data_IF_105646648019
#
_entry.id   IF_105646648019
#
_cell.length_a   1.000
_cell.length_b   1.000
_cell.length_c   1.000
_cell.angle_alpha   90.00
_cell.angle_beta   90.00
_cell.angle_gamma   90.00
#
_symmetry.space_group_name_H-M   'P 1'
#
loop_
_entity.id
_entity.type
_entity.pdbx_description
1 polymer ?
#
# COMPACT_ATOMS: atom_id res chain seq x y z
N UNK A 1 15.36 24.49 5.68
CA UNK A 1 15.49 23.68 6.73
C UNK A 1 16.19 23.00 7.07
N UNK A 2 16.87 22.77 8.53
CA UNK A 2 17.98 21.74 9.41
C UNK A 2 17.34 21.25 10.61
N UNK A 3 17.87 20.24 10.51
CA UNK A 3 17.19 18.98 11.60
C UNK A 3 19.13 18.87 11.83
N UNK A 4 18.81 19.14 13.40
CA UNK A 4 20.16 18.76 13.72
C UNK A 4 19.77 17.61 15.40
N UNK A 5 21.17 17.52 15.58
CA UNK A 5 21.13 16.56 16.86
C UNK A 5 20.40 15.47 16.75
N UNK A 6 20.47 14.74 15.58
CA UNK A 6 20.03 13.58 14.99
C UNK A 6 20.82 12.39 15.71
N UNK A 7 20.28 11.56 16.98
CA UNK A 7 20.86 10.59 17.39
C UNK A 7 21.33 9.65 16.59
N UNK A 8 20.56 9.13 15.51
CA UNK A 8 20.95 7.95 14.49
C UNK A 8 20.02 8.45 13.26
N UNK A 9 20.28 8.26 12.64
CA UNK A 9 19.44 8.51 11.00
C UNK A 9 19.86 6.98 10.53
N UNK A 10 18.55 5.75 10.68
CA UNK A 10 18.83 4.68 9.80
C UNK A 10 17.58 4.58 8.69
N UNK A 11 18.51 3.82 7.49
CA UNK A 11 17.59 4.06 6.20
C UNK A 11 18.41 3.08 5.08
N UNK A 12 17.76 2.66 4.62
CA UNK A 12 17.89 1.50 3.24
C UNK A 12 18.28 2.69 2.20
N UNK A 13 19.45 2.18 1.19
CA UNK A 13 19.66 2.78 0.54
C UNK A 13 19.45 2.81 -0.96
N UNK A 14 19.26 3.32 -1.95
CA UNK A 14 19.37 2.95 -3.60
C UNK A 14 17.70 3.62 -3.75
N UNK A 15 17.28 3.22 -5.06
CA UNK A 15 16.27 3.80 -5.89
C UNK A 15 15.60 2.90 -6.58
N UNK A 16 15.51 1.97 -6.28
CA UNK A 16 15.19 0.25 -6.30
C UNK A 16 14.11 -0.30 -5.45
N UNK A 17 13.53 -1.33 -5.45
CA UNK A 17 13.40 -2.39 -3.78
C UNK A 17 14.60 -3.10 -4.32
N UNK A 18 14.39 -3.47 -2.55
CA UNK A 18 15.69 -4.18 -2.10
C UNK A 18 15.46 -5.54 -2.05
N UNK A 19 16.31 -6.57 -2.39
CA UNK A 19 15.66 -8.16 -2.31
C UNK A 19 16.53 -8.85 -1.18
N UNK A 20 15.69 -10.02 -0.89
CA UNK A 20 16.43 -10.93 -0.35
C UNK A 20 17.44 -10.88 0.86
N UNK A 21 18.10 -10.95 1.42
CA UNK A 21 19.07 -11.10 2.86
C UNK A 21 19.59 -9.48 2.67
N UNK A 22 19.53 -9.00 1.88
CA UNK A 22 19.58 -7.39 1.68
C UNK A 22 18.83 -6.16 2.23
N UNK A 23 18.34 -7.18 2.66
CA UNK A 23 16.56 -6.24 3.40
C UNK A 23 17.10 -5.59 4.56
N UNK A 24 17.98 -6.57 5.14
CA UNK A 24 18.78 -5.97 6.55
C UNK A 24 19.63 -4.97 6.23
N UNK A 25 20.27 -4.78 5.50
CA UNK A 25 21.45 -3.55 4.96
C UNK A 25 20.87 -2.29 4.90
N UNK A 26 20.71 -1.42 6.74
CA UNK A 26 20.59 -0.52 6.99
C UNK A 26 21.57 0.94 7.21
N UNK A 27 22.04 2.03 5.98
CA UNK A 27 22.94 2.76 6.82
C UNK A 27 21.96 3.33 7.43
N UNK A 28 23.67 3.24 8.65
CA UNK A 28 23.32 4.06 10.16
C UNK A 28 24.09 4.88 10.44
N UNK A 29 23.79 6.49 10.57
CA UNK A 29 25.05 7.65 10.86
C UNK A 29 24.17 8.03 11.80
N UNK A 30 25.20 8.36 12.99
CA UNK A 30 25.16 8.85 14.41
C UNK A 30 25.26 10.44 14.98
N UNK A 31 24.60 11.00 15.22
CA UNK A 31 25.23 12.15 15.22
C UNK A 31 24.98 13.29 14.83
N UNK A 32 23.71 13.23 13.35
CA UNK A 32 23.60 13.73 12.21
C UNK A 32 23.02 15.11 12.32
N UNK A 33 23.43 15.58 11.41
CA UNK A 33 22.58 16.57 11.05
C UNK A 33 21.56 16.80 9.37
N UNK A 34 20.42 16.95 9.21
CA UNK A 34 20.65 16.90 7.83
C UNK A 34 19.64 17.99 7.37
N UNK A 35 20.37 18.76 5.98
CA UNK A 35 20.02 20.14 5.38
C UNK A 35 18.53 19.82 4.36
N UNK A 36 17.72 20.74 4.57
CA UNK A 36 16.31 20.44 3.47
C UNK A 36 16.49 21.01 2.88
N UNK A 37 16.76 21.25 1.48
CA UNK A 37 16.19 22.30 0.58
C UNK A 37 15.59 21.69 -0.67
N UNK A 38 14.29 22.88 -1.07
CA UNK A 38 13.60 22.50 -1.93
C UNK A 38 12.87 21.34 -1.92
N UNK A 39 12.41 20.80 -0.78
CA UNK A 39 11.63 19.69 -0.53
C UNK A 39 12.36 18.16 -0.62
N UNK A 40 13.91 18.30 -0.93
CA UNK A 40 15.09 17.78 -0.84
C UNK A 40 16.31 17.57 0.16
N UNK A 41 16.05 16.18 0.47
CA UNK A 41 17.94 15.98 1.28
C UNK A 41 19.03 16.95 0.13
N UNK A 42 19.57 17.82 1.17
CA UNK A 42 20.60 18.65 0.28
C UNK A 42 22.02 18.33 0.63
N UNK A 43 22.15 17.66 2.09
CA UNK A 43 22.87 17.44 3.33
C UNK A 43 22.84 16.52 3.69
N UNK A 44 23.66 15.21 4.31
CA UNK A 44 23.30 14.37 5.60
C UNK A 44 24.72 14.36 6.10
N UNK A 45 24.79 14.33 7.31
CA UNK A 45 25.98 14.30 8.52
C UNK A 45 26.32 14.72 9.17
N UNK A 46 27.84 15.06 10.01
CA UNK A 46 28.03 15.62 11.57
C UNK A 46 27.05 17.17 11.18
N UNK A 47 27.16 17.32 11.97
CA UNK A 47 26.52 19.23 12.56
C UNK A 47 27.67 20.46 11.77
N UNK A 48 28.71 19.82 11.70
CA UNK A 48 30.08 20.77 11.70
C UNK A 48 29.87 21.11 9.87
N UNK A 49 29.75 19.72 9.33
CA UNK A 49 30.01 19.88 7.64
C UNK A 49 28.57 20.27 7.27
N UNK A 50 27.74 19.68 7.77
CA UNK A 50 26.13 20.54 7.56
C UNK A 50 26.60 22.28 7.52
N UNK A 51 26.96 22.57 8.65
CA UNK A 51 27.24 24.38 8.21
C UNK A 51 28.49 24.61 7.35
N UNK A 52 29.35 23.56 7.10
CA UNK A 52 29.87 23.95 6.18
C UNK A 52 29.63 24.44 4.39
N UNK A 53 28.76 22.95 4.40
CA UNK A 53 27.59 22.89 3.39
C UNK A 53 26.78 23.93 2.70
N UNK A 54 25.99 24.91 4.48
CA UNK A 54 25.64 25.97 3.88
C UNK A 54 25.96 27.34 3.35
N UNK A 55 27.57 27.23 4.16
CA UNK A 55 28.46 28.21 3.65
C UNK A 55 28.85 28.43 1.96
N UNK A 56 29.25 27.34 2.21
CA UNK A 56 29.26 26.88 0.57
C UNK A 56 28.57 27.21 -0.47
N UNK A 57 27.30 27.18 0.42
CA UNK A 57 26.01 27.86 -0.64
C UNK A 57 25.75 29.47 -0.56
N UNK A 58 27.01 30.46 0.18
CA UNK A 58 26.68 31.76 0.44
C UNK A 58 25.64 31.93 1.66
N UNK A 59 25.35 30.55 2.35
CA UNK A 59 23.65 30.89 3.48
C UNK A 59 24.64 30.88 4.90
N UNK A 60 23.74 31.19 5.86
CA UNK A 60 24.41 30.87 7.22
C UNK A 60 22.89 29.82 7.88
N UNK A 61 23.60 29.75 8.66
CA UNK A 61 22.67 28.78 9.46
C UNK A 61 21.01 29.60 10.11
N UNK A 62 21.09 31.18 10.09
CA UNK A 62 19.96 31.51 10.42
C UNK A 62 19.02 31.85 9.29
N UNK A 63 19.67 31.70 7.93
CA UNK A 63 18.75 31.12 7.03
C UNK A 63 17.84 30.09 6.80
N UNK A 64 18.23 29.70 7.31
CA UNK A 64 17.25 28.30 7.76
C UNK A 64 16.59 28.03 9.34
N UNK A 65 14.85 27.70 8.74
CA UNK A 65 14.57 26.83 10.32
C UNK A 65 15.12 25.85 10.59
N UNK A 66 15.30 25.75 11.79
CA UNK A 66 16.00 24.97 12.85
C UNK A 66 15.02 23.79 13.49
N UNK A 67 15.20 22.49 13.45
CA UNK A 67 14.21 21.24 13.85
C UNK A 67 15.43 20.53 14.75
N UNK A 68 15.37 20.84 16.37
CA UNK A 68 16.10 19.85 17.08
C UNK A 68 15.51 18.33 17.26
N UNK A 69 16.60 17.62 16.66
CA UNK A 69 16.45 16.31 16.56
C UNK A 69 16.27 15.70 18.35
N UNK A 70 16.61 16.39 19.22
CA UNK A 70 17.40 16.08 20.66
C UNK A 70 17.11 14.55 21.57
N UNK A 71 18.01 13.42 20.50
CA UNK A 71 18.30 12.21 20.42
C UNK A 71 17.48 11.32 20.07
N UNK A 72 16.68 11.70 18.91
CA UNK A 72 15.31 10.92 18.59
C UNK A 72 16.72 10.30 17.26
N UNK A 73 15.92 9.20 16.81
CA UNK A 73 16.26 8.43 15.09
C UNK A 73 14.84 9.36 14.21
N UNK A 74 15.93 9.47 13.50
CA UNK A 74 14.99 9.96 11.85
C UNK A 74 15.45 8.86 11.28
N UNK A 75 14.09 8.28 10.52
CA UNK A 75 14.26 7.34 9.34
C UNK A 75 13.19 7.79 7.99
N UNK A 76 13.03 7.52 6.78
CA UNK A 76 12.35 7.99 5.90
C UNK A 76 10.81 7.78 6.19
N UNK A 77 10.03 8.81 5.72
CA UNK A 77 8.80 8.25 6.22
C UNK A 77 8.38 7.16 5.55
N UNK A 78 7.15 6.77 6.80
CA UNK A 78 6.76 5.20 5.81
C UNK A 78 5.71 5.15 4.63
N UNK A 79 5.80 4.12 4.10
CA UNK A 79 4.50 4.13 2.81
C UNK A 79 3.60 3.05 3.14
N UNK A 80 2.37 3.11 3.06
CA UNK A 80 1.52 2.29 3.09
C UNK A 80 1.09 1.67 2.09
N UNK A 81 1.55 0.70 1.30
CA UNK A 81 1.46 0.29 -0.34
C UNK A 81 0.26 -0.23 -0.67
N UNK A 82 -0.70 -0.62 0.52
CA UNK A 82 -1.73 -1.14 -0.10
C UNK A 82 -2.97 -0.61 0.71
N UNK A 83 -4.16 -0.21 0.86
CA UNK A 83 -5.12 0.36 1.33
C UNK A 83 -6.27 1.02 0.72
N UNK A 84 -7.74 0.72 1.17
CA UNK A 84 -8.92 0.84 1.00
C UNK A 84 -9.38 1.72 1.97
N UNK A 85 -8.65 2.96 1.95
CA UNK A 85 -8.93 3.99 2.87
C UNK A 85 -10.39 4.93 2.32
N UNK A 86 -11.07 5.00 1.20
CA UNK A 86 -12.25 5.52 0.65
C UNK A 86 -13.30 4.62 1.12
N UNK A 87 -13.88 5.14 1.75
CA UNK A 87 -15.55 4.10 1.61
C UNK A 87 -16.09 4.56 2.69
N UNK A 88 -17.49 4.68 2.45
CA UNK A 88 -18.94 4.55 3.44
C UNK A 88 -19.02 3.68 4.44
N UNK A 89 -19.53 4.08 5.28
CA UNK A 89 -19.36 2.99 6.90
C UNK A 89 -18.30 2.41 7.40
N UNK A 90 -18.31 1.61 8.39
CA UNK A 90 -17.13 0.81 8.82
C UNK A 90 -18.44 -0.73 9.04
N UNK A 91 -18.00 -1.67 9.84
CA UNK A 91 -18.58 -2.80 10.02
C UNK A 91 -18.15 -3.22 11.76
N UNK A 92 -17.86 -2.51 12.21
CA UNK A 92 -17.76 -3.05 13.82
C UNK A 92 -18.59 -4.41 14.33
N UNK A 93 -19.69 -4.13 13.91
CA UNK A 93 -20.62 -5.65 13.76
C UNK A 93 -19.97 -7.17 13.49
N UNK A 94 -19.30 -6.45 12.48
CA UNK A 94 -18.64 -8.19 12.20
C UNK A 94 -17.54 -8.57 12.70
N UNK A 95 -16.99 -7.83 12.98
CA UNK A 95 -15.76 -8.11 14.03
C UNK A 95 -16.53 -8.46 15.22
N UNK A 96 -17.42 -8.15 15.84
CA UNK A 96 -18.21 -8.74 17.37
C UNK A 96 -18.39 -10.36 16.59
N UNK A 97 -19.61 -10.66 15.77
CA UNK A 97 -19.86 -11.76 15.56
C UNK A 97 -18.39 -12.57 14.87
N UNK A 98 -17.42 -12.08 14.22
CA UNK A 98 -16.33 -13.14 14.16
C UNK A 98 -15.31 -13.34 15.60
N UNK A 99 -15.93 -12.99 16.33
CA UNK A 99 -15.18 -13.08 17.92
C UNK A 99 -16.13 -14.03 18.82
N UNK A 100 -17.07 -13.72 18.28
CA UNK A 100 -18.66 -14.86 18.57
C UNK A 100 -18.37 -16.55 18.10
N UNK A 101 -17.56 -16.70 16.77
CA UNK A 101 -17.31 -17.42 16.09
C UNK A 101 -18.22 -18.14 14.81
N UNK A 102 -18.98 -16.75 14.67
CA UNK A 102 -19.95 -17.00 13.24
C UNK A 102 -18.55 -17.06 12.02
N UNK A 103 -18.74 -17.96 11.05
CA UNK A 103 -18.21 -17.70 9.79
C UNK A 103 -18.73 -16.37 8.62
N UNK A 104 -17.76 -16.36 7.68
CA UNK A 104 -18.02 -15.56 6.59
C UNK A 104 -19.48 -15.53 6.27
N UNK A 105 -19.59 -16.58 5.32
CA UNK A 105 -21.25 -16.89 5.09
C UNK A 105 -22.40 -16.68 5.74
N UNK A 106 -22.13 -16.71 7.10
CA UNK A 106 -22.97 -16.52 8.35
C UNK A 106 -23.35 -15.00 8.40
N UNK A 107 -22.09 -14.00 8.14
CA UNK A 107 -21.88 -12.87 8.27
C UNK A 107 -22.17 -12.62 7.07
N UNK A 108 -22.39 -13.32 6.02
CA UNK A 108 -22.95 -12.49 4.94
C UNK A 108 -24.76 -12.77 4.69
N UNK A 109 -24.76 -13.56 4.79
CA UNK A 109 -26.32 -14.16 4.97
C UNK A 109 -26.93 -13.10 5.67
N UNK A 110 -26.32 -12.53 6.96
CA UNK A 110 -26.92 -11.27 7.91
C UNK A 110 -27.19 -10.28 7.76
N UNK A 111 -26.69 -9.96 5.90
CA UNK A 111 -26.59 -8.52 5.48
C UNK A 111 -25.19 -7.83 5.70
N UNK A 112 -24.02 -8.47 5.84
CA UNK A 112 -22.94 -8.07 6.31
C UNK A 112 -22.26 -8.72 4.95
N UNK A 113 -20.38 -8.11 5.25
CA UNK A 113 -19.94 -8.78 4.01
C UNK A 113 -19.50 -6.93 2.92
N UNK A 114 -18.61 -7.40 2.20
CA UNK A 114 -18.17 -6.25 0.95
C UNK A 114 -19.55 -5.65 0.77
N UNK A 115 -20.27 -5.52 0.31
CA UNK A 115 -22.48 -5.64 -0.04
C UNK A 115 -22.68 -4.84 0.75
N UNK A 116 -22.55 -4.53 2.18
CA UNK A 116 -22.87 -3.45 3.35
C UNK A 116 -22.12 -2.34 2.83
N UNK A 117 -20.77 -2.51 2.58
CA UNK A 117 -19.49 -1.32 2.12
C UNK A 117 -20.06 -0.96 1.19
N UNK A 118 -20.34 -1.09 -0.55
CA UNK A 118 -20.73 -1.23 -1.37
C UNK A 118 -21.73 -0.49 -1.18
N UNK A 119 -22.81 -0.48 -0.28
CA UNK A 119 -24.34 0.06 -0.52
C UNK A 119 -23.78 1.24 0.27
N UNK A 120 -23.10 1.65 1.40
CA UNK A 120 -22.74 2.98 2.12
C UNK A 120 -22.01 3.83 1.56
N UNK A 121 -21.31 3.52 0.48
CA UNK A 121 -19.93 3.66 -0.47
C UNK A 121 -20.85 4.82 -1.48
N UNK A 122 -21.94 4.01 -1.93
CA UNK A 122 -23.02 4.38 -3.59
C UNK A 122 -24.20 5.29 -2.30
N UNK A 123 -23.90 5.48 -1.32
CA UNK A 123 -25.43 5.97 -1.17
C UNK A 123 -24.24 7.32 -0.29
N UNK A 124 -23.09 7.72 0.06
CA UNK A 124 -22.29 8.67 0.57
C UNK A 124 -22.45 9.74 -0.53
N UNK A 125 -22.13 10.97 -0.52
CA UNK A 125 -21.92 12.01 -1.40
C UNK A 125 -19.99 12.28 -1.52
N UNK A 126 -19.70 12.70 -2.55
CA UNK A 126 -18.47 13.08 -2.80
C UNK A 126 -17.65 13.58 -1.40
N UNK A 127 -18.38 14.68 -0.82
CA UNK A 127 -17.82 15.43 -0.06
C UNK A 127 -17.95 14.91 1.73
N UNK A 128 -18.46 13.85 1.56
CA UNK A 128 -18.75 12.74 2.60
C UNK A 128 -17.47 11.82 3.11
N UNK A 129 -17.21 11.55 1.80
CA UNK A 129 -16.03 10.13 1.28
C UNK A 129 -14.60 11.11 1.57
N UNK A 130 -14.97 12.36 1.19
CA UNK A 130 -13.52 13.11 1.53
C UNK A 130 -13.10 13.50 2.65
N UNK A 131 -13.97 14.32 3.50
CA UNK A 131 -13.53 14.38 4.53
C UNK A 131 -13.52 13.23 5.56
N UNK A 132 -14.17 12.24 4.79
CA UNK A 132 -13.68 10.89 5.79
C UNK A 132 -12.19 10.38 5.73
N UNK A 133 -11.60 10.25 4.34
CA UNK A 133 -11.21 10.07 3.55
C UNK A 133 -9.61 11.16 4.38
N UNK A 134 -9.84 12.23 4.62
CA UNK A 134 -9.04 13.16 5.16
C UNK A 134 -8.58 13.17 6.52
N UNK A 135 -9.52 12.92 7.15
CA UNK A 135 -9.41 12.34 8.20
C UNK A 135 -8.49 11.06 8.53
N UNK A 136 -8.65 9.88 7.87
CA UNK A 136 -7.86 8.62 7.73
C UNK A 136 -6.13 9.39 7.62
N UNK A 137 -6.56 9.97 6.80
CA UNK A 137 -4.77 10.46 5.92
C UNK A 137 -4.19 11.25 7.36
N UNK A 138 -5.06 12.10 8.13
CA UNK A 138 -4.66 12.84 8.93
C UNK A 138 -3.82 11.80 9.85
N UNK A 139 -4.76 10.70 10.40
CA UNK A 139 -4.70 9.60 11.36
C UNK A 139 -3.18 8.78 11.26
N UNK A 140 -3.11 8.69 9.70
CA UNK A 140 -1.63 8.04 9.20
C UNK A 140 -0.76 8.76 8.82
N UNK A 141 -0.69 9.97 8.67
CA UNK A 141 0.53 10.79 8.86
C UNK A 141 1.03 10.96 10.42
N UNK A 142 0.18 11.32 11.71
CA UNK A 142 0.48 11.30 12.85
C UNK A 142 1.33 9.74 13.04
N UNK A 143 1.30 8.88 12.24
CA UNK A 143 2.50 7.77 12.67
C UNK A 143 3.57 7.42 11.61
N UNK A 144 3.48 8.66 10.81
CA UNK A 144 5.15 8.62 10.07
C UNK A 144 4.67 8.33 8.36
N UNK A 145 3.59 8.04 8.04
CA UNK A 145 3.06 7.75 6.68
C UNK A 145 3.13 8.59 5.87
N UNK A 146 4.14 9.08 4.80
CA UNK A 146 3.80 9.75 4.24
C UNK A 146 3.22 9.56 2.82
N UNK A 147 3.18 8.62 2.17
CA UNK A 147 2.81 7.68 1.14
C UNK A 147 1.83 6.84 1.08
N UNK A 148 0.52 7.12 0.68
CA UNK A 148 -0.57 5.72 0.93
C UNK A 148 -0.85 5.84 -0.81
N UNK A 149 -1.21 3.94 -0.81
CA UNK A 149 -1.96 3.80 -2.11
C UNK A 149 -3.61 4.16 -1.74
N UNK A 150 -4.46 4.35 -2.39
CA UNK A 150 -6.02 3.83 -2.18
C UNK A 150 -6.42 3.45 -3.54
N UNK A 151 -6.99 2.55 -2.86
CA UNK A 151 -7.97 1.73 -4.16
C UNK A 151 -9.30 1.83 -4.23
N UNK A 152 -10.03 2.33 -4.92
CA UNK A 152 -11.29 1.52 -5.49
C UNK A 152 -11.72 0.22 -4.92
N UNK A 153 -13.10 -0.11 -5.23
CA UNK A 153 -13.66 -1.19 -5.80
C UNK A 153 -14.61 -1.16 -4.51
N UNK A 154 -15.12 -0.24 -3.91
CA UNK A 154 -16.44 -0.27 -3.17
C UNK A 154 -17.35 0.56 -3.72
N UNK A 155 -17.05 0.88 -5.41
CA UNK A 155 -18.48 1.36 -6.31
C UNK A 155 -19.15 -0.06 -6.73
N UNK A 156 -18.65 -0.95 -7.38
CA UNK A 156 -18.72 -1.91 -8.22
C UNK A 156 -19.84 -1.67 -9.14
N UNK A 157 -19.23 0.08 -9.70
CA UNK A 157 -20.57 0.61 -10.64
C UNK A 157 -19.70 1.72 -11.20
N UNK A 158 -19.62 2.17 -12.62
CA UNK A 158 -18.82 3.02 -13.03
C UNK A 158 -19.61 4.53 -12.38
N UNK A 159 -20.47 5.19 -11.70
CA UNK A 159 -20.56 6.67 -11.48
C UNK A 159 -19.60 6.55 -10.02
N UNK A 160 -19.94 5.09 -9.11
CA UNK A 160 -19.74 5.09 -7.58
C UNK A 160 -17.89 4.60 -7.93
N UNK A 161 -17.37 4.20 -8.87
CA UNK A 161 -15.44 3.70 -8.71
C UNK A 161 -15.39 4.80 -9.35
N UNK A 162 -15.89 5.93 -10.22
CA UNK A 162 -15.10 7.10 -10.23
C UNK A 162 -15.51 8.16 -9.36
N UNK A 163 -16.25 8.06 -9.04
CA UNK A 163 -16.18 9.10 -7.55
C UNK A 163 -14.93 8.73 -6.55
N UNK A 164 -15.23 7.84 -6.10
CA UNK A 164 -13.94 7.06 -4.99
C UNK A 164 -12.69 7.59 -5.67
N UNK A 165 -12.07 6.77 -6.92
CA UNK A 165 -11.13 7.77 -7.72
C UNK A 165 -10.96 9.40 -7.50
N UNK A 166 -12.14 10.08 -8.01
CA UNK A 166 -12.22 11.36 -8.10
C UNK A 166 -11.38 11.63 -6.99
N UNK A 167 -12.28 11.55 -5.24
CA UNK A 167 -11.67 11.46 -4.44
C UNK A 167 -10.61 11.46 -4.09
N UNK A 168 -9.88 10.30 -4.73
CA UNK A 168 -8.54 10.03 -4.29
C UNK A 168 -7.72 11.26 -4.62
N UNK A 169 -7.90 11.75 -6.25
CA UNK A 169 -7.29 12.80 -6.37
C UNK A 169 -7.69 13.99 -5.83
N UNK A 170 -8.34 14.53 -5.67
CA UNK A 170 -8.66 15.31 -4.50
C UNK A 170 -7.75 15.58 -3.23
N UNK A 171 -7.67 14.52 -2.84
CA UNK A 171 -6.74 14.18 -1.66
C UNK A 171 -5.54 14.14 -1.70
N UNK A 172 -4.94 13.72 -3.15
CA UNK A 172 -3.23 13.95 -3.16
C UNK A 172 -3.04 15.22 -4.01
N UNK A 173 -4.21 16.49 -4.29
CA UNK A 173 -3.76 17.79 -4.40
C UNK A 173 -3.57 18.45 -3.00
N UNK A 174 -4.71 17.85 -2.11
CA UNK A 174 -4.85 19.02 -0.99
C UNK A 174 -3.94 18.50 0.27
N UNK A 175 -3.92 17.32 0.57
CA UNK A 175 -3.04 16.76 1.68
C UNK A 175 -1.60 16.68 1.25
N UNK A 176 -0.61 16.75 2.81
CA UNK A 176 0.59 16.58 2.88
C UNK A 176 0.78 14.90 2.41
N UNK A 177 0.14 13.91 2.62
CA UNK A 177 0.73 12.92 2.60
C UNK A 177 0.34 12.41 0.89
N UNK A 178 1.27 11.80 0.31
CA UNK A 178 1.22 11.74 -1.09
C UNK A 178 -0.28 10.73 -1.23
N UNK A 179 -0.77 10.44 -2.41
CA UNK A 179 -2.11 9.00 -2.20
C UNK A 179 -1.94 8.84 -4.13
N UNK A 180 -1.23 7.44 -3.84
CA UNK A 180 -1.69 6.87 -5.31
C UNK A 180 -2.62 5.75 -5.63
N UNK A 181 -3.58 6.70 -6.28
CA UNK A 181 -4.72 6.07 -6.92
C UNK A 181 -4.41 4.79 -7.13
N UNK A 182 -5.39 3.63 -7.29
CA UNK A 182 -5.56 2.20 -7.69
C UNK A 182 -6.86 1.98 -8.32
N UNK A 183 -7.24 1.71 -9.57
CA UNK A 183 -8.39 1.29 -9.80
C UNK A 183 -8.91 -0.39 -9.51
N UNK A 184 -9.56 -0.39 -8.46
CA UNK A 184 -10.12 -2.32 -8.20
C UNK A 184 -11.15 -2.53 -8.14
N UNK A 185 -12.09 -1.60 -9.67
CA UNK A 185 -13.00 -2.19 -9.87
C UNK A 185 -13.80 -3.91 -9.47
N UNK A 186 -12.49 -5.07 -10.14
CA UNK A 186 -12.94 -5.99 -9.94
C UNK A 186 -12.26 -6.54 -8.88
N UNK A 187 -12.78 -5.95 -7.69
CA UNK A 187 -12.68 -6.29 -6.60
C UNK A 187 -13.93 -7.48 -5.74
N UNK A 188 -15.13 -7.17 -6.10
CA UNK A 188 -16.17 -7.92 -5.83
C UNK A 188 -16.96 -7.91 -7.46
N UNK A 189 -17.70 -8.96 -8.04
CA UNK A 189 -18.40 -8.89 -8.59
C UNK A 189 -20.12 -8.02 -8.36
N UNK A 190 -20.67 -6.49 -8.98
CA UNK A 190 -21.37 -6.14 -8.86
C UNK A 190 -22.95 -6.87 -8.78
N UNK A 191 -23.63 -6.39 -8.05
CA UNK A 191 -25.06 -7.24 -7.78
C UNK A 191 -25.79 -7.25 -9.30
N UNK A 192 -25.75 -6.02 -9.73
CA UNK A 192 -26.37 -6.25 -11.21
C UNK A 192 -26.19 -7.14 -12.34
N UNK A 193 -25.48 -7.99 -12.14
CA UNK A 193 -24.52 -8.99 -12.75
C UNK A 193 -24.93 -10.11 -11.94
N UNK A 194 -25.62 -10.13 -10.84
CA UNK A 194 -26.34 -11.48 -10.54
C UNK A 194 -24.96 -12.74 -10.57
N UNK A 195 -23.67 -12.14 -10.06
CA UNK A 195 -22.42 -13.05 -10.04
C UNK A 195 -22.18 -13.57 -11.25
N UNK A 196 -22.10 -13.10 -12.61
CA UNK A 196 -21.82 -13.09 -13.96
C UNK A 196 -20.33 -12.62 -13.74
N UNK A 197 -19.43 -12.97 -13.43
CA UNK A 197 -18.03 -12.44 -13.50
C UNK A 197 -17.42 -12.32 -15.03
N UNK A 198 -17.63 -12.95 -15.69
CA UNK A 198 -17.34 -12.45 -17.27
C UNK A 198 -18.34 -11.44 -17.90
N UNK A 199 -19.32 -11.30 -17.75
CA UNK A 199 -19.89 -9.98 -18.01
C UNK A 199 -19.38 -8.45 -17.46
N UNK A 200 -19.49 -8.87 -15.56
CA UNK A 200 -19.00 -7.97 -15.17
C UNK A 200 -17.10 -7.53 -15.66
N UNK A 201 -16.32 -8.48 -15.69
CA UNK A 201 -15.06 -8.06 -16.23
C UNK A 201 -15.35 -7.31 -17.72
N UNK A 202 -16.23 -7.87 -18.73
CA UNK A 202 -16.43 -7.22 -19.78
C UNK A 202 -17.25 -5.93 -19.93
N UNK A 203 -17.97 -5.32 -18.81
CA UNK A 203 -18.33 -4.44 -18.16
C UNK A 203 -17.38 -3.40 -17.81
N UNK A 204 -16.09 -3.95 -16.63
CA UNK A 204 -15.57 -2.78 -16.74
C UNK A 204 -14.30 -2.74 -17.57
N UNK A 205 -14.15 -3.61 -18.37
CA UNK A 205 -13.25 -3.06 -19.74
C UNK A 205 -13.51 -2.17 -20.48
N UNK A 206 -15.31 -2.10 -20.88
CA UNK A 206 -15.79 -1.43 -21.98
C UNK A 206 -16.21 0.02 -21.24
N UNK A 207 -17.20 -0.17 -20.50
CA UNK A 207 -17.03 1.03 -20.03
C UNK A 207 -16.41 1.64 -18.93
N UNK A 208 -15.87 1.34 -17.52
CA UNK A 208 -15.65 1.85 -16.48
C UNK A 208 -14.07 2.13 -16.78
N UNK A 209 -13.11 1.44 -17.31
CA UNK A 209 -11.91 1.37 -17.51
C UNK A 209 -11.30 2.39 -18.42
N UNK A 210 -12.08 2.82 -19.53
CA UNK A 210 -12.02 3.71 -20.33
C UNK A 210 -12.16 5.29 -20.13
N UNK A 211 -13.11 5.29 -18.72
CA UNK A 211 -13.38 6.87 -18.21
C UNK A 211 -12.39 6.92 -17.35
N UNK A 212 -12.06 6.01 -16.34
CA UNK A 212 -10.89 6.16 -15.38
C UNK A 212 -9.37 6.71 -16.01
N UNK A 213 -9.24 5.66 -17.68
CA UNK A 213 -7.92 6.12 -18.40
C UNK A 213 -8.21 7.57 -18.97
N UNK A 214 -9.46 7.82 -19.58
CA UNK A 214 -9.42 9.18 -20.12
C UNK A 214 -9.30 10.40 -19.03
N UNK A 215 -9.99 10.32 -17.88
CA UNK A 215 -9.68 11.15 -16.70
C UNK A 215 -8.53 11.22 -16.11
N UNK A 216 -7.77 10.37 -16.23
CA UNK A 216 -6.35 10.06 -15.72
C UNK A 216 -6.30 9.77 -14.15
N UNK A 217 -7.47 8.86 -13.50
CA UNK A 217 -7.90 8.82 -12.25
C UNK A 217 -6.89 8.01 -11.46
N UNK A 218 -6.26 7.05 -12.61
CA UNK A 218 -5.91 6.02 -11.58
C UNK A 218 -4.50 5.69 -11.91
N UNK A 219 -3.29 5.23 -11.51
CA UNK A 219 -1.74 5.09 -12.08
C UNK A 219 -2.04 3.62 -12.02
N UNK A 220 -2.67 2.58 -11.59
CA UNK A 220 -2.70 1.01 -11.67
C UNK A 220 -4.27 0.49 -11.93
N UNK A 221 -3.82 -0.38 -12.28
CA UNK A 221 -5.19 -1.29 -12.05
C UNK A 221 -5.24 -2.80 -11.37
N UNK A 222 -5.90 -2.89 -10.48
CA UNK A 222 -5.92 -4.33 -9.53
C UNK A 222 -7.16 -4.97 -9.71
N UNK A 223 -6.72 -6.14 -9.62
CA UNK A 223 -7.80 -7.23 -9.50
C UNK A 223 -8.00 -8.68 -8.16
N UNK A 224 -9.07 -8.81 -7.81
CA UNK A 224 -8.87 -10.24 -6.38
C UNK A 224 -9.07 -11.26 -7.50
N UNK A 225 -8.30 -12.07 -7.14
CA UNK A 225 -7.64 -13.36 -8.40
C UNK A 225 -8.16 -14.34 -7.10
N UNK A 226 -9.28 -14.87 -7.10
CA UNK A 226 -9.60 -15.92 -5.52
C UNK A 226 -10.58 -16.41 -6.10
N UNK A 227 -10.51 -17.44 -5.89
CA UNK A 227 -11.89 -18.83 -5.75
C UNK A 227 -12.99 -18.39 -5.15
N UNK A 228 -13.88 -17.84 -6.06
CA UNK A 228 -15.24 -17.82 -5.43
C UNK A 228 -15.45 -16.02 -6.04
N UNK A 229 -14.40 -15.30 -6.30
CA UNK A 229 -14.45 -13.64 -6.72
C UNK A 229 -14.07 -14.26 -7.92
N UNK A 230 -12.76 -13.75 -8.78
CA UNK A 230 -12.22 -13.69 -9.99
C UNK A 230 -11.02 -15.05 -10.22
N UNK A 231 -11.21 -15.67 -11.39
CA UNK A 231 -10.34 -16.15 -12.27
C UNK A 231 -9.35 -15.86 -12.61
N UNK A 232 -8.17 -16.68 -12.85
CA UNK A 232 -6.82 -15.85 -13.46
C UNK A 232 -6.98 -15.57 -14.57
N UNK A 233 -8.05 -16.34 -15.31
CA UNK A 233 -8.35 -15.79 -16.71
C UNK A 233 -9.09 -14.62 -16.57
N UNK A 234 -10.51 -13.79 -16.03
CA UNK A 234 -11.23 -13.13 -15.96
C UNK A 234 -9.81 -11.93 -15.44
N UNK A 235 -8.82 -12.14 -14.37
CA UNK A 235 -8.16 -11.20 -13.85
C UNK A 235 -6.87 -10.74 -15.63
N UNK A 236 -6.30 -12.02 -16.39
CA UNK A 236 -5.63 -11.67 -17.50
C UNK A 236 -6.45 -10.94 -18.28
N UNK A 237 -7.71 -10.90 -18.47
CA UNK A 237 -8.58 -10.19 -19.29
C UNK A 237 -8.70 -8.74 -18.93
N UNK A 238 -8.67 -8.20 -17.74
CA UNK A 238 -8.57 -7.09 -17.27
C UNK A 238 -6.96 -6.55 -17.23
N UNK A 239 -6.44 -7.00 -16.73
CA UNK A 239 -4.65 -6.19 -16.85
C UNK A 239 -4.15 -6.37 -18.18
N UNK A 240 -4.83 -7.09 -19.48
CA UNK A 240 -4.21 -7.26 -20.61
C UNK A 240 -4.95 -5.19 -21.08
N UNK A 241 -6.34 -5.44 -21.18
CA UNK A 241 -6.96 -4.20 -20.94
C UNK A 241 -5.99 -2.72 -20.68
N UNK A 242 -5.84 -3.11 -19.33
CA UNK A 242 -5.14 -1.83 -18.46
C UNK A 242 -3.80 -1.56 -18.98
N UNK A 243 -3.46 -2.93 -18.85
CA UNK A 243 -1.59 -2.12 -19.31
C UNK A 243 -1.90 -1.63 -21.16
N UNK A 244 -2.58 -2.11 -22.15
CA UNK A 244 -2.44 -1.61 -23.26
C UNK A 244 -3.38 -0.05 -23.00
N UNK A 245 -4.06 0.52 -22.08
CA UNK A 245 -3.98 1.75 -21.94
C UNK A 245 -3.33 2.66 -21.06
N UNK A 246 -2.13 1.37 -20.82
CA UNK A 246 -0.91 2.65 -20.59
C UNK A 246 -0.91 2.49 -18.48
N UNK A 247 -1.64 1.59 -18.32
CA UNK A 247 -1.63 1.43 -16.53
C UNK A 247 -0.86 0.32 -16.44
N UNK A 248 -0.27 0.98 -14.76
CA UNK A 248 0.11 -0.32 -14.24
C UNK A 248 -0.09 -1.43 -13.32
N UNK A 249 0.10 -2.51 -13.42
CA UNK A 249 -0.84 -3.64 -12.50
C UNK A 249 0.00 -3.92 -11.08
N UNK A 250 -1.46 -4.29 -10.64
CA UNK A 250 -1.09 -4.84 -9.25
C UNK A 250 -2.15 -5.95 -8.92
N UNK A 251 -1.80 -6.85 -7.86
CA UNK A 251 -2.94 -8.11 -7.64
C UNK A 251 -3.13 -8.45 -6.34
N UNK A 252 -4.55 -8.35 -5.62
CA UNK A 252 -4.76 -9.17 -4.73
C UNK A 252 -4.40 -10.58 -5.08
N UNK A 253 -3.80 -11.35 -4.63
CA UNK A 253 -3.20 -13.06 -4.73
C UNK A 253 -3.20 -13.59 -3.08
N UNK A 254 -3.74 -15.01 -3.74
CA UNK A 254 -3.83 -16.14 -2.83
C UNK A 254 -3.54 -16.09 -1.47
N UNK A 255 -4.91 -14.98 -1.00
CA UNK A 255 -5.19 -14.67 0.19
C UNK A 255 -5.75 -16.06 0.93
N UNK A 256 -6.77 -16.72 0.35
CA UNK A 256 -7.21 -17.81 0.89
C UNK A 256 -6.93 -19.30 -0.16
N UNK A 257 -7.02 -18.84 -1.47
CA UNK A 257 -6.41 -19.95 -2.06
C UNK A 257 -5.53 -20.01 -3.23
N UNK A 258 -4.52 -20.54 -3.41
CA UNK A 258 -3.26 -20.32 -4.99
C UNK A 258 -4.05 -20.55 -6.20
N UNK A 259 -4.96 -19.96 -6.82
CA UNK A 259 -5.29 -20.32 -8.32
C UNK A 259 -4.88 -19.88 -9.36
N UNK A 260 -3.40 -19.30 -9.23
CA UNK A 260 -2.79 -18.48 -10.45
C UNK A 260 -2.39 -17.61 -10.24
N UNK A 261 -2.97 -16.70 -9.13
CA UNK A 261 -2.95 -14.95 -9.29
C UNK A 261 -1.78 -14.25 -9.29
N UNK A 262 -0.42 -14.93 -8.40
CA UNK A 262 0.85 -14.49 -8.72
C UNK A 262 1.29 -15.03 -10.25
N UNK A 263 1.12 -15.97 -10.68
CA UNK A 263 1.70 -16.29 -12.07
C UNK A 263 0.82 -15.13 -13.01
N UNK A 264 -0.14 -15.11 -12.63
CA UNK A 264 -1.12 -13.71 -13.71
C UNK A 264 -0.86 -12.80 -13.68
N UNK A 265 -0.27 -12.15 -12.16
CA UNK A 265 0.56 -10.71 -11.53
C UNK A 265 1.63 -10.83 -12.65
N UNK A 266 2.89 -11.71 -12.56
CA UNK A 266 4.25 -11.76 -12.89
C UNK A 266 4.32 -11.63 -14.45
N UNK A 267 2.79 -12.73 -15.30
CA UNK A 267 3.42 -12.20 -17.18
C UNK A 267 2.72 -10.82 -17.22
N UNK A 268 1.85 -10.08 -16.60
CA UNK A 268 1.57 -8.85 -16.88
C UNK A 268 2.38 -7.69 -16.10
N UNK A 269 3.21 -8.22 -15.57
CA UNK A 269 4.26 -7.22 -14.83
C UNK A 269 4.23 -6.62 -13.94
N UNK A 270 3.21 -7.16 -12.96
CA UNK A 270 2.73 -6.39 -11.75
C UNK A 270 3.73 -5.68 -10.84
N UNK A 271 3.61 -4.75 -10.36
CA UNK A 271 4.74 -3.42 -9.56
C UNK A 271 4.65 -4.37 -7.87
N UNK A 272 3.39 -5.18 -7.50
CA UNK A 272 3.18 -5.85 -6.73
C UNK A 272 2.48 -6.70 -6.53
N UNK A 273 2.33 -8.05 -5.78
CA UNK A 273 1.45 -9.35 -5.36
C UNK A 273 1.08 -9.02 -4.32
N UNK A 274 0.48 -8.94 -3.66
CA UNK A 274 -0.30 -8.38 -2.39
C UNK A 274 -0.95 -9.32 -1.79
N UNK A 275 -0.77 -9.57 0.07
CA UNK A 275 -1.43 -11.01 0.46
C UNK A 275 -0.49 -11.70 0.69
N UNK A 276 -0.82 -12.73 0.03
CA UNK A 276 0.44 -14.16 -0.60
C UNK A 276 0.40 -14.95 0.72
N UNK A 277 -0.46 -15.15 1.69
CA UNK A 277 -0.86 -15.90 3.30
C UNK A 277 -0.72 -17.71 2.60
N UNK A 278 -1.13 -17.69 0.90
CA UNK A 278 -1.48 -19.79 0.01
C UNK A 278 -0.31 -19.33 -1.19
N UNK A 279 0.66 -18.41 -1.40
CA UNK A 279 1.97 -18.52 -1.99
C UNK A 279 2.50 -19.91 -1.78
N UNK A 280 3.13 -20.47 -2.90
CA UNK A 280 3.30 -21.43 -3.65
C UNK A 280 4.88 -21.63 -3.12
N UNK A 281 6.08 -22.81 -2.45
CA UNK A 281 7.42 -22.36 -3.17
C UNK A 281 7.75 -22.54 -4.19
N UNK A 282 7.04 -22.89 -5.52
CA UNK A 282 7.08 -22.73 -6.59
C UNK A 282 6.74 -21.23 -7.31
N UNK A 283 5.83 -20.22 -6.79
CA UNK A 283 5.52 -18.67 -6.97
C UNK A 283 6.95 -18.10 -6.14
N UNK A 284 7.12 -18.21 -5.04
CA UNK A 284 8.22 -17.41 -4.69
C UNK A 284 9.33 -17.33 -5.35
N UNK A 285 9.52 -18.70 -6.06
CA UNK A 285 11.13 -19.08 -7.11
C UNK A 285 11.20 -18.20 -8.03
N UNK A 286 9.62 -18.08 -8.71
CA UNK A 286 9.82 -17.41 -9.86
C UNK A 286 9.45 -15.72 -9.23
N UNK A 287 8.97 -15.44 -8.35
CA UNK A 287 8.76 -14.00 -7.62
C UNK A 287 10.03 -13.57 -7.77
N UNK A 288 10.90 -13.99 -6.74
CA UNK A 288 12.31 -13.83 -6.69
C UNK A 288 13.11 -13.93 -7.55
N UNK A 289 12.65 -13.90 -8.79
CA UNK A 289 13.78 -13.66 -10.19
C UNK A 289 13.02 -12.16 -10.98
N UNK A 290 12.13 -12.07 -10.44
CA UNK A 290 11.45 -10.67 -10.30
C UNK A 290 11.61 -9.09 -10.14
N UNK A 291 11.40 -7.60 -10.46
CA UNK A 291 11.15 -6.95 -9.38
C UNK A 291 9.72 -6.58 -8.72
N UNK A 292 8.81 -7.62 -8.89
CA UNK A 292 7.66 -7.65 -8.33
C UNK A 292 7.52 -7.56 -6.84
N UNK A 293 7.42 -6.55 -6.42
CA UNK A 293 7.27 -6.80 -4.84
C UNK A 293 6.06 -7.60 -4.27
N UNK A 294 6.51 -8.29 -2.84
CA UNK A 294 5.78 -8.82 -2.33
C UNK A 294 5.14 -8.49 -1.18
N UNK A 295 4.20 -7.59 -1.26
CA UNK A 295 3.63 -6.70 -0.20
C UNK A 295 2.06 -8.04 0.54
N UNK A 296 3.12 -7.86 2.05
CA UNK A 296 2.42 -8.45 3.04
C UNK A 296 1.63 -7.95 3.76
N UNK A 297 0.29 -8.25 4.23
CA UNK A 297 -0.22 -7.54 5.20
C UNK A 297 -0.89 -7.86 6.23
N UNK A 298 0.14 -7.89 7.40
CA UNK A 298 0.10 -8.71 8.77
C UNK A 298 -0.83 -8.50 9.84
N UNK A 299 -1.62 -7.35 9.51
CA UNK A 299 -2.97 -6.67 10.34
C UNK A 299 -4.18 -7.28 10.02
N UNK A 300 -4.25 -8.10 8.75
CA UNK A 300 -5.40 -8.25 8.00
C UNK A 300 -5.18 -9.68 8.66
N UNK A 301 -4.20 -10.61 8.14
CA UNK A 301 -3.52 -12.06 8.91
C UNK A 301 -4.44 -11.72 10.60
N UNK A 302 -3.97 -10.85 11.52
CA UNK A 302 -4.29 -10.83 12.67
C UNK A 302 -5.53 -10.92 13.43
N UNK A 303 -6.39 -9.42 12.26
CA UNK A 303 -7.70 -9.45 12.36
C UNK A 303 -8.78 -10.46 12.59
N UNK A 304 -8.20 -11.26 11.28
CA UNK A 304 -9.28 -12.76 10.60
C UNK A 304 -8.99 -13.44 11.16
N UNK A 305 -7.56 -14.05 12.16
CA UNK A 305 -7.29 -15.07 12.80
C UNK A 305 -6.91 -15.90 12.28
N UNK A 306 -6.31 -15.45 10.79
CA UNK A 306 -5.56 -16.27 9.55
C UNK A 306 -4.08 -16.46 9.97
N UNK A 307 -3.62 -17.73 9.84
CA UNK A 307 -2.01 -18.13 9.38
C UNK A 307 -1.49 -16.69 8.56
N UNK A 308 -0.29 -16.43 9.01
CA UNK A 308 0.34 -14.85 8.50
C UNK A 308 1.10 -15.44 7.17
N UNK A 309 1.16 -14.51 6.55
CA UNK A 309 2.03 -14.97 4.94
C UNK A 309 3.48 -15.59 5.20
N UNK A 310 4.17 -16.08 4.77
CA UNK A 310 5.40 -16.54 4.88
C UNK A 310 6.85 -15.69 4.35
N UNK A 311 6.85 -14.16 5.22
CA UNK A 311 7.73 -13.75 5.11
C UNK A 311 9.12 -14.24 4.79
N UNK A 312 9.61 -14.93 5.93
CA UNK A 312 10.87 -15.03 5.95
C UNK A 312 11.12 -16.07 4.57
N UNK A 313 10.46 -16.87 4.26
CA UNK A 313 10.33 -17.77 2.90
C UNK A 313 10.67 -17.19 2.16
N UNK A 314 9.49 -15.78 1.63
CA UNK A 314 10.00 -15.08 0.72
C UNK A 314 11.42 -14.38 0.60
N UNK A 315 11.57 -13.72 1.50
CA UNK A 315 13.12 -13.31 1.56
C UNK A 315 14.44 -13.89 1.39
N UNK A 316 14.16 -15.37 2.07
CA UNK A 316 15.23 -16.67 2.02
C UNK A 316 15.40 -16.94 -0.04
N UNK A 317 13.59 -16.70 -0.54
CA UNK A 317 13.74 -16.89 -1.58
C UNK A 317 14.01 -15.53 -2.79
N UNK A 318 14.31 -14.58 -2.34
CA UNK A 318 14.95 -13.72 -3.10
C UNK A 318 13.99 -12.59 -3.37
N UNK A 319 12.88 -12.40 -2.71
CA UNK A 319 12.12 -11.57 -3.04
C UNK A 319 12.16 -10.60 -2.43
N UNK A 320 11.40 -9.45 -3.09
CA UNK A 320 11.78 -7.71 -2.00
C UNK A 320 10.17 -8.04 -1.67
N UNK A 321 10.47 -7.49 -0.11
CA UNK A 321 8.86 -7.26 0.39
C UNK A 321 8.64 -6.17 1.02
N UNK A 322 7.16 -6.06 0.74
CA UNK A 322 7.13 -4.97 1.59
C UNK A 322 5.85 -4.94 2.53
N UNK A 323 5.87 -4.48 3.43
CA UNK A 323 4.36 -4.02 4.86
C UNK A 323 3.41 -2.73 4.44
N UNK A 324 2.29 -3.49 4.61
CA UNK A 324 0.97 -2.47 4.68
C UNK A 324 0.28 -2.37 5.34
N UNK A 325 -0.68 -2.22 5.50
CA UNK A 325 -1.90 -1.98 6.59
C UNK A 325 -3.08 -2.58 6.25
N UNK A 326 -3.39 -2.76 4.70
CA UNK A 326 -4.67 -3.23 4.22
C UNK A 326 -5.91 -2.99 5.03
N UNK A 327 -5.65 -0.96 5.42
CA UNK A 327 -6.60 -0.41 5.93
C UNK A 327 -8.07 -0.63 4.90
N UNK A 328 -8.82 -1.10 5.93
CA UNK A 328 -10.15 -0.93 5.02
C UNK A 328 -11.50 -1.59 6.29
N UNK A 329 -12.90 -1.43 5.72
CA UNK A 329 -13.71 -1.02 6.37
C UNK A 329 -14.15 -2.65 7.18
N UNK A 330 -13.41 -3.95 6.65
CA UNK A 330 -14.34 -5.27 7.09
C UNK A 330 -13.27 -6.04 7.96
N UNK A 331 -12.03 -6.32 7.44
CA UNK A 331 -11.05 -7.09 7.44
C UNK A 331 -9.85 -6.89 8.34
N UNK A 332 -9.49 -5.06 8.22
CA UNK A 332 -8.38 -4.62 8.59
C UNK A 332 -8.87 -2.95 8.90
N UNK A 333 -9.29 -2.78 9.91
CA UNK A 333 -9.58 -1.38 10.27
C UNK A 333 -8.74 -0.45 11.33
N UNK A 334 -7.64 -1.73 11.30
CA UNK A 334 -6.04 -0.74 11.77
C UNK A 334 -5.23 -0.21 10.43
N UNK A 335 -4.63 0.91 10.98
CA UNK A 335 -3.46 1.44 10.62
C UNK A 335 -2.99 1.90 11.01
N UNK A 336 -2.19 1.11 12.27
CA UNK A 336 -1.37 1.21 13.32
C UNK A 336 -0.06 0.61 12.75
N UNK A 337 0.88 1.17 12.56
CA UNK A 337 2.31 1.37 11.60
C UNK A 337 3.22 0.53 13.13
N UNK A 338 3.30 0.76 14.08
CA UNK A 338 3.94 -0.16 15.13
C UNK A 338 3.58 -1.25 15.27
N UNK A 339 2.05 -1.62 14.80
CA UNK A 339 1.62 -2.96 14.91
C UNK A 339 2.03 -3.54 13.92
N UNK A 340 1.91 -3.11 12.99
CA UNK A 340 2.20 -4.06 11.95
C UNK A 340 3.61 -4.41 11.36
N UNK A 341 4.71 -3.70 12.53
CA UNK A 341 5.99 -3.47 12.71
C UNK A 341 6.49 -4.82 13.52
N UNK A 342 5.53 -4.83 14.62
CA UNK A 342 6.02 -5.85 15.74
C UNK A 342 5.15 -6.93 15.23
N UNK A 343 3.92 -7.40 14.32
CA UNK A 343 3.42 -8.44 13.95
C UNK A 343 4.74 -9.31 12.76
N UNK A 344 5.08 -8.33 12.14
CA UNK A 344 5.98 -8.63 11.12
C UNK A 344 7.45 -9.28 12.05
N UNK A 345 7.56 -9.05 12.91
CA UNK A 345 9.17 -9.05 13.69
C UNK A 345 8.51 -10.41 14.71
N UNK A 346 7.90 -10.64 15.41
CA UNK A 346 7.24 -11.41 16.70
C UNK A 346 6.77 -12.42 15.94
N UNK A 347 5.69 -12.13 14.64
CA UNK A 347 4.90 -13.51 14.23
C UNK A 347 5.64 -14.13 12.51
N UNK A 348 6.45 -13.02 11.84
CA UNK A 348 6.64 -13.60 10.08
C UNK A 348 7.99 -13.89 10.48
N UNK A 349 9.17 -13.28 11.54
CA UNK A 349 10.38 -14.10 11.37
C UNK A 349 10.92 -12.82 10.52
N UNK A 350 10.95 -11.67 10.57
CA UNK A 350 11.76 -10.50 10.02
C UNK A 350 11.90 -10.00 10.94
N UNK A 351 13.51 -9.33 10.45
CA UNK A 351 14.09 -8.40 11.87
C UNK A 351 13.72 -7.02 11.38
N UNK A 352 13.76 -5.75 12.76
CA UNK A 352 13.42 -4.69 12.73
C UNK A 352 14.11 -4.30 11.31
N UNK A 353 15.03 -4.16 10.81
CA UNK A 353 15.80 -3.54 9.70
C UNK A 353 15.27 -4.01 8.36
N UNK A 354 14.97 -5.39 8.13
CA UNK A 354 14.17 -5.40 7.21
C UNK A 354 12.39 -5.40 7.29
N UNK A 355 11.51 -5.39 7.97
CA UNK A 355 10.81 -4.29 8.31
C UNK A 355 10.65 -3.06 8.09
N UNK A 356 11.55 -2.28 8.27
CA UNK A 356 12.18 -1.00 8.01
C UNK A 356 12.59 -0.57 6.81
N UNK A 357 12.76 -1.52 6.04
CA UNK A 357 13.15 -1.45 4.80
C UNK A 357 11.66 -1.75 3.49
N UNK A 358 10.82 -2.74 4.10
CA UNK A 358 9.30 -3.51 3.72
C UNK A 358 8.40 -2.09 3.90
N UNK A 359 8.75 -0.87 4.77
CA UNK A 359 7.77 0.05 5.13
C UNK A 359 7.90 1.40 4.20
N UNK A 360 9.36 1.37 3.35
CA UNK A 360 10.13 2.78 3.43
C UNK A 360 10.41 2.37 1.62
N UNK A 361 11.81 2.06 1.31
CA UNK A 361 12.31 1.75 0.02
C UNK A 361 10.68 1.04 -0.80
N UNK A 362 11.11 -0.28 -0.28
CA UNK A 362 10.13 -1.55 -0.79
C UNK A 362 8.85 -1.25 -1.09
N UNK A 363 8.22 -0.26 -0.05
CA UNK A 363 6.75 -0.14 -0.15
C UNK A 363 6.84 1.06 -0.83
N UNK A 364 7.71 1.92 -1.44
CA UNK A 364 7.74 2.57 -2.50
C UNK A 364 7.88 2.48 -3.86
N UNK A 365 8.87 1.22 -3.50
CA UNK A 365 8.93 0.49 -5.31
C UNK A 365 7.73 -0.50 -5.41
N UNK A 366 6.78 -0.93 -4.23
CA UNK A 366 6.00 -1.16 -4.88
C UNK A 366 4.42 -0.38 -5.43
N UNK A 367 5.02 1.07 -5.34
CA UNK A 367 4.18 2.47 -5.84
C UNK A 367 4.86 2.87 -6.80
N UNK A 368 6.01 2.30 -7.20
CA UNK A 368 6.43 2.74 -8.61
C UNK A 368 7.25 4.27 -7.83
N UNK A 369 7.80 4.26 -6.88
CA UNK A 369 8.18 5.78 -6.10
C UNK A 369 9.60 5.61 -5.57
N UNK A 370 10.20 4.13 -5.29
CA UNK A 370 11.61 4.46 -5.29
C UNK A 370 12.80 5.28 -5.19
N UNK A 371 12.41 5.43 -6.81
CA UNK A 371 13.54 6.91 -7.39
C UNK A 371 13.35 8.02 -6.57
N UNK A 372 12.36 8.36 -5.99
CA UNK A 372 12.28 9.47 -5.31
C UNK A 372 11.91 9.53 -3.80
N UNK A 373 11.42 8.44 -3.06
CA UNK A 373 10.73 8.28 -1.64
C UNK A 373 11.33 7.41 -1.41
N UNK A 374 11.21 6.62 -0.08
CA UNK A 374 12.00 5.65 0.88
C UNK A 374 13.50 5.31 1.20
N UNK A 375 13.80 6.72 0.67
CA UNK A 375 15.60 6.53 1.57
C UNK A 375 15.99 8.02 1.97
N UNK A 376 16.61 8.24 2.56
CA UNK A 376 17.45 9.54 2.99
C UNK A 376 18.42 9.28 2.46
N UNK A 377 18.81 9.43 1.31
CA UNK A 377 20.47 9.98 0.56
C UNK A 377 20.36 11.56 -0.33
#
# INVERSE_FOLDING_TARGET
MIIRNVSLVATPEGKKAVHGERMKELCCRKNTSIVIENGKIAFLGPENEAFGYCRDQDKTVEDYTILEGNGKCALPGFIDSHTHFIFGGYRPEEFMMRLDGKDYLEIHRMGGGIEATVQATRAASEEELYQQGRKRLNRMLKQGVTCVEGKSGYGLNLPAEIMQLQVMRRLQREHPVEVVPTFLGAHAVGKEFAGDGDAYISYLIREVLPEVVQEGLAEYCDAFIEEGVFTASQGERLFKAAREAGMGIKVHADEMNSIGAVETGLKYGAVSADHLLKITDEDIQKMGKTDTVATLLPATAFCLHKPYAPARKLIDGGCAVALASDFNPGSCFSDNIPLIIALAVIHMGMSLEEAVTALTLNGAAALGRAGRIGSLE
#
